data_IF_698037391159
#
_entry.id   IF_698037391159
#
_cell.length_a   1.000
_cell.length_b   1.000
_cell.length_c   1.000
_cell.angle_alpha   90.00
_cell.angle_beta   90.00
_cell.angle_gamma   90.00
#
_symmetry.space_group_name_H-M   'P 1'
#
loop_
_entity.id
_entity.type
_entity.pdbx_description
1 polymer ?
#
# COMPACT_ATOMS: atom_id res chain seq x y z
N UNK A 1 4.95 -8.64 -1.08
CA UNK A 1 3.81 -8.81 -0.34
C UNK A 1 3.50 -7.77 0.01
N UNK A 2 2.31 -7.68 0.15
CA UNK A 2 1.92 -6.29 1.12
C UNK A 2 2.08 -6.30 2.76
N UNK A 3 2.27 -4.92 2.98
CA UNK A 3 2.76 -4.79 4.55
C UNK A 3 1.03 -5.66 5.14
N UNK A 4 0.01 -5.41 4.83
CA UNK A 4 -1.26 -6.21 5.58
C UNK A 4 -1.05 -7.65 5.46
N UNK A 5 -0.30 -8.09 4.51
CA UNK A 5 -0.53 -9.45 3.76
C UNK A 5 -0.45 -10.47 5.46
N UNK A 6 -0.79 -11.31 5.99
CA UNK A 6 -1.29 -11.53 7.47
C UNK A 6 0.41 -13.17 7.39
N UNK A 7 0.24 -13.68 6.14
CA UNK A 7 1.09 -14.68 5.99
C UNK A 7 1.24 -15.07 4.49
N UNK A 8 2.24 -15.34 4.48
CA UNK A 8 2.98 -16.33 2.81
C UNK A 8 2.97 -17.79 2.93
N UNK A 9 2.39 -18.43 2.02
CA UNK A 9 2.14 -19.73 1.61
C UNK A 9 3.66 -20.10 1.31
N UNK A 10 4.66 -20.50 2.09
CA UNK A 10 5.76 -21.81 1.67
C UNK A 10 5.48 -22.47 0.40
N UNK A 11 5.16 -22.46 -0.62
CA UNK A 11 4.86 -23.62 -2.02
C UNK A 11 5.88 -23.58 -2.28
N UNK A 12 6.69 -25.17 -2.22
CA UNK A 12 7.95 -25.19 -3.45
C UNK A 12 7.58 -26.62 -4.15
N UNK A 13 8.18 -27.26 -5.25
CA UNK A 13 8.31 -28.12 -5.84
C UNK A 13 8.86 -29.01 -5.49
N UNK A 14 9.60 -29.73 -4.44
CA UNK A 14 10.74 -31.05 -3.92
C UNK A 14 10.52 -32.65 -4.40
N UNK A 15 11.48 -32.83 -5.50
CA UNK A 15 11.64 -34.10 -5.77
C UNK A 15 12.27 -35.00 -4.87
N UNK A 16 12.00 -35.58 -4.15
CA UNK A 16 13.01 -36.41 -3.02
C UNK A 16 13.00 -38.15 -4.24
N UNK A 17 14.20 -38.35 -4.24
CA UNK A 17 14.57 -40.24 -4.81
C UNK A 17 13.83 -40.71 -3.99
N UNK A 18 12.66 -41.84 -4.96
CA UNK A 18 11.64 -42.41 -4.11
C UNK A 18 12.86 -43.54 -3.49
N UNK A 19 14.17 -43.63 -3.85
CA UNK A 19 14.71 -44.82 -2.94
C UNK A 19 15.53 -44.32 -1.72
N UNK A 20 14.77 -43.07 -0.93
CA UNK A 20 15.42 -42.46 0.01
C UNK A 20 14.01 -43.18 0.81
N UNK A 21 13.81 -43.83 1.57
CA UNK A 21 13.03 -44.99 2.17
C UNK A 21 12.55 -44.37 3.94
N UNK A 22 14.02 -43.49 4.39
CA UNK A 22 13.84 -43.74 5.80
C UNK A 22 14.72 -42.49 6.47
N UNK A 23 14.48 -41.98 7.67
CA UNK A 23 15.08 -40.76 7.90
C UNK A 23 15.47 -39.17 7.49
N UNK A 24 13.84 -38.90 6.67
CA UNK A 24 13.77 -37.68 6.00
C UNK A 24 13.95 -36.73 6.88
N UNK A 25 14.39 -35.69 7.05
CA UNK A 25 13.71 -34.24 8.15
C UNK A 25 13.49 -33.57 7.01
N UNK A 26 12.74 -32.29 7.62
CA UNK A 26 12.24 -30.89 6.83
C UNK A 26 12.82 -29.99 8.27
N UNK A 27 13.00 -28.70 7.88
CA UNK A 27 13.20 -27.87 8.33
C UNK A 27 12.95 -26.75 7.70
N UNK A 28 12.65 -25.66 8.22
CA UNK A 28 12.18 -24.53 7.87
C UNK A 28 12.88 -23.37 8.69
N UNK A 29 14.13 -22.36 8.01
CA UNK A 29 14.46 -21.44 9.38
C UNK A 29 14.01 -20.00 8.64
N UNK A 30 14.26 -19.04 9.23
CA UNK A 30 14.17 -17.52 8.62
C UNK A 30 14.91 -16.41 8.95
N UNK A 31 15.47 -15.52 8.66
CA UNK A 31 16.39 -14.50 9.12
C UNK A 31 15.44 -13.75 9.76
N UNK A 32 14.09 -14.02 9.54
CA UNK A 32 13.19 -12.71 10.47
C UNK A 32 12.66 -13.15 11.45
N UNK A 33 12.21 -12.20 12.11
CA UNK A 33 11.28 -12.11 13.75
C UNK A 33 9.85 -12.89 14.09
N UNK A 34 9.47 -13.40 12.32
CA UNK A 34 8.40 -14.53 12.23
C UNK A 34 8.49 -16.00 12.65
N UNK A 35 7.19 -16.22 12.65
CA UNK A 35 6.78 -18.01 12.72
C UNK A 35 6.32 -18.85 11.95
N UNK A 36 6.76 -19.70 11.88
CA UNK A 36 6.02 -21.28 10.94
C UNK A 36 4.96 -21.42 11.74
N UNK A 37 3.70 -22.20 10.98
CA UNK A 37 2.55 -22.33 11.37
C UNK A 37 2.29 -23.35 10.38
N UNK A 38 1.87 -25.18 11.42
CA UNK A 38 1.80 -25.22 11.85
C UNK A 38 2.93 -25.20 13.06
N UNK A 39 4.10 -25.63 12.25
CA UNK A 39 5.77 -25.84 12.69
C UNK A 39 6.49 -25.77 11.55
N UNK A 40 7.42 -25.50 11.42
CA UNK A 40 8.93 -25.74 10.93
C UNK A 40 9.27 -26.59 10.60
N UNK A 41 8.92 -27.71 10.89
CA UNK A 41 8.73 -28.98 10.72
C UNK A 41 8.13 -29.53 9.21
N UNK A 42 7.15 -28.78 8.48
CA UNK A 42 6.09 -29.43 8.31
C UNK A 42 6.62 -29.37 6.34
N UNK A 43 6.34 -29.55 5.64
CA UNK A 43 6.68 -29.38 4.10
C UNK A 43 6.37 -27.66 3.30
N UNK A 44 5.11 -27.78 3.70
CA UNK A 44 4.58 -26.63 3.48
C UNK A 44 4.01 -25.72 4.64
N UNK A 45 4.66 -25.06 5.49
CA UNK A 45 4.11 -24.40 6.43
C UNK A 45 3.83 -23.26 5.96
N UNK A 46 3.02 -22.22 6.94
CA UNK A 46 3.11 -21.11 6.64
C UNK A 46 3.60 -20.49 7.45
N UNK A 47 4.62 -19.17 6.78
CA UNK A 47 5.37 -18.25 7.62
C UNK A 47 4.29 -16.74 7.71
N UNK A 48 4.45 -16.70 9.14
CA UNK A 48 3.65 -15.41 10.07
C UNK A 48 4.55 -14.66 10.38
N UNK A 49 5.09 -13.44 9.29
CA UNK A 49 5.81 -12.44 9.60
C UNK A 49 5.61 -11.82 11.00
N UNK A 50 6.50 -11.45 11.01
CA UNK A 50 6.74 -10.84 12.60
C UNK A 50 6.94 -9.14 12.06
N UNK A 51 7.02 -8.55 13.52
CA UNK A 51 6.70 -6.81 13.34
C UNK A 51 8.11 -6.28 12.51
N UNK A 52 9.08 -7.09 12.90
CA UNK A 52 10.42 -6.47 11.92
C UNK A 52 10.72 -6.54 10.43
N UNK A 53 9.88 -7.98 10.38
CA UNK A 53 10.08 -8.30 8.90
C UNK A 53 9.07 -7.40 7.87
N UNK A 54 8.09 -7.06 8.34
CA UNK A 54 7.27 -6.22 7.77
C UNK A 54 8.07 -4.59 7.42
N UNK A 55 9.18 -4.53 7.92
CA UNK A 55 9.62 -3.19 8.06
C UNK A 55 10.85 -3.43 6.30
N UNK A 56 10.87 -4.60 5.83
CA UNK A 56 11.72 -5.18 4.81
C UNK A 56 11.57 -4.94 3.91
N UNK A 57 11.65 -4.07 3.13
CA UNK A 57 11.19 -3.09 1.45
C UNK A 57 12.26 -3.20 0.53
N UNK A 58 12.20 -3.44 -0.21
CA UNK A 58 13.14 -3.90 -1.59
C UNK A 58 12.54 -2.11 -1.99
N UNK A 59 13.94 -1.34 -1.94
CA UNK A 59 13.90 -0.20 -2.56
C UNK A 59 14.93 -0.46 -4.06
N UNK A 60 16.41 -0.98 -3.92
CA UNK A 60 16.67 -1.12 -4.92
C UNK A 60 17.70 -2.96 -5.02
N UNK A 61 18.80 -3.10 -6.11
CA UNK A 61 19.65 -4.12 -5.70
C UNK A 61 20.05 -4.80 -4.74
N UNK A 62 20.12 -3.57 -3.72
CA UNK A 62 21.03 -3.40 -2.61
C UNK A 62 20.20 -4.38 -0.86
N UNK A 63 19.08 -3.72 -1.44
CA UNK A 63 17.89 -4.58 -0.36
C UNK A 63 17.98 -5.57 0.37
N UNK A 64 17.75 -5.76 1.50
CA UNK A 64 18.17 -7.17 1.96
C UNK A 64 16.79 -7.81 3.03
N UNK A 65 16.45 -8.59 2.26
CA UNK A 65 14.89 -9.41 2.42
C UNK A 65 14.76 -10.03 4.06
N UNK A 66 13.62 -10.50 4.17
CA UNK A 66 13.67 -11.91 5.20
C UNK A 66 13.60 -13.13 4.03
N UNK A 67 14.85 -13.94 4.62
CA UNK A 67 15.24 -15.38 3.98
C UNK A 67 14.54 -16.22 4.74
N UNK A 68 13.71 -17.29 3.92
CA UNK A 68 13.06 -18.07 4.10
C UNK A 68 14.20 -19.05 3.81
N UNK A 69 14.71 -19.98 4.61
CA UNK A 69 15.13 -21.42 3.98
C UNK A 69 14.69 -22.66 4.16
N UNK A 70 14.08 -23.75 3.41
CA UNK A 70 14.21 -24.74 3.16
C UNK A 70 15.40 -25.73 3.32
N UNK A 71 15.45 -26.58 4.73
CA UNK A 71 16.42 -27.59 4.54
C UNK A 71 15.71 -29.26 4.64
N UNK A 72 16.69 -30.05 3.56
CA UNK A 72 15.92 -31.44 3.86
C UNK A 72 17.29 -32.17 4.10
N UNK A 73 17.03 -32.86 5.16
CA UNK A 73 18.09 -34.00 5.59
C UNK A 73 18.00 -35.26 5.15
N UNK A 74 18.56 -36.27 4.47
CA UNK A 74 18.38 -38.01 4.93
C UNK A 74 19.58 -38.47 5.57
N UNK A 75 18.93 -38.68 6.76
CA UNK A 75 20.07 -39.60 7.62
C UNK A 75 19.89 -41.23 6.55
N UNK A 76 19.89 -41.60 5.24
CA UNK A 76 19.61 -42.86 5.05
C UNK A 76 21.17 -43.30 4.70
N UNK A 77 21.34 -44.69 3.79
CA UNK A 77 22.44 -45.28 3.57
C UNK A 77 23.28 -44.35 2.97
N UNK A 78 23.38 -43.24 1.90
CA UNK A 78 23.42 -41.64 1.53
C UNK A 78 23.43 -40.64 2.54
N UNK A 79 23.77 -40.41 3.33
CA UNK A 79 23.70 -39.00 4.03
C UNK A 79 23.75 -37.72 3.09
N UNK A 80 22.29 -36.80 2.93
CA UNK A 80 21.90 -35.88 1.79
C UNK A 80 21.78 -34.80 2.55
N UNK A 81 21.92 -33.82 2.14
CA UNK A 81 21.62 -32.56 2.70
C UNK A 81 21.29 -31.38 1.39
N UNK A 82 19.98 -30.82 1.58
CA UNK A 82 20.06 -29.84 0.83
C UNK A 82 19.27 -28.79 0.85
N UNK A 83 19.55 -27.69 0.42
CA UNK A 83 18.72 -26.43 1.21
C UNK A 83 18.36 -25.48 -0.19
N UNK A 84 17.31 -24.75 -0.53
CA UNK A 84 16.93 -23.71 -0.68
C UNK A 84 16.39 -22.39 -0.04
N UNK A 85 16.43 -21.21 -0.60
CA UNK A 85 16.03 -20.52 -0.38
C UNK A 85 14.69 -19.01 -0.91
N UNK A 86 14.22 -18.61 -0.14
CA UNK A 86 13.40 -17.47 -0.64
C UNK A 86 13.64 -16.30 -0.06
N UNK A 87 13.60 -15.07 -0.17
CA UNK A 87 13.97 -14.01 -0.32
C UNK A 87 12.21 -12.94 -0.19
N UNK A 88 12.07 -12.37 0.58
CA UNK A 88 10.84 -11.81 1.12
C UNK A 88 11.09 -10.66 1.45
N UNK A 89 9.97 -9.84 0.78
CA UNK A 89 10.25 -7.93 0.58
C UNK A 89 8.75 -7.83 1.45
N UNK A 90 8.68 -6.40 1.81
CA UNK A 90 7.06 -6.06 2.10
C UNK A 90 7.18 -4.70 1.30
N UNK A 91 5.99 -4.45 0.95
CA UNK A 91 5.91 -3.34 -0.28
C UNK A 91 4.19 -2.32 1.26
N UNK A 92 5.06 -1.16 1.65
CA UNK A 92 4.10 -0.81 2.41
C UNK A 92 3.10 -0.27 1.90
N UNK A 93 2.04 0.37 1.87
CA UNK A 93 0.82 0.86 1.35
C UNK A 93 0.67 2.53 1.51
N UNK A 94 0.36 2.41 0.42
CA UNK A 94 0.56 4.20 -0.10
C UNK A 94 -0.43 5.34 0.85
N UNK A 95 0.67 6.09 1.24
CA UNK A 95 -0.03 6.83 1.92
C UNK A 95 -0.62 7.71 0.84
N UNK A 96 -1.48 8.80 1.10
CA UNK A 96 -1.78 10.22 0.23
C UNK A 96 -1.65 11.41 1.62
N UNK A 97 -1.53 12.44 1.33
CA UNK A 97 -1.52 13.53 1.98
C UNK A 97 -2.22 14.47 1.00
N UNK A 98 -3.17 15.54 1.31
CA UNK A 98 -3.58 16.07 0.36
C UNK A 98 -3.97 17.83 1.45
N UNK A 99 -3.69 18.52 -0.03
CA UNK A 99 -3.59 20.00 0.99
C UNK A 99 -4.53 20.34 2.05
N UNK A 100 -4.33 21.40 2.93
CA UNK A 100 -5.20 21.59 4.13
C UNK A 100 -6.69 22.44 3.38
N UNK A 101 -7.61 22.44 4.05
CA UNK A 101 -8.76 23.16 3.35
C UNK A 101 -8.27 24.30 3.23
N UNK A 102 -8.94 24.88 2.28
CA UNK A 102 -8.87 26.54 1.55
C UNK A 102 -10.11 26.90 1.27
N UNK A 103 -10.27 28.72 1.72
CA UNK A 103 -11.23 29.36 1.52
C UNK A 103 -11.03 30.22 0.23
N UNK A 104 -12.34 29.17 -1.17
CA UNK A 104 -12.41 30.40 -2.12
C UNK A 104 -13.22 31.51 -1.73
N UNK A 105 -12.22 32.33 -2.52
CA UNK A 105 -12.80 33.90 -2.22
C UNK A 105 -12.55 34.61 -3.34
N UNK A 106 -14.25 35.02 -4.00
CA UNK A 106 -14.06 35.47 -5.76
C UNK A 106 -13.97 34.55 -6.62
N UNK A 107 -13.26 34.73 -7.83
CA UNK A 107 -12.85 34.15 -9.35
C UNK A 107 -11.08 33.30 -8.76
N UNK A 108 -11.22 33.16 -7.80
CA UNK A 108 -9.61 32.08 -7.62
C UNK A 108 -10.03 30.62 -8.49
N UNK A 109 -8.85 30.32 -8.47
CA UNK A 109 -9.03 28.65 -9.20
C UNK A 109 -7.89 27.94 -8.21
N UNK A 110 -8.11 27.33 -7.49
CA UNK A 110 -7.04 26.37 -6.59
C UNK A 110 -6.55 25.60 -7.39
N UNK A 111 -5.28 25.69 -7.41
CA UNK A 111 -4.39 24.04 -7.69
C UNK A 111 -4.58 23.33 -6.67
N UNK A 112 -5.26 21.83 -6.67
CA UNK A 112 -4.99 20.90 -5.95
C UNK A 112 -3.55 19.92 -5.86
N UNK A 113 -3.09 19.10 -5.19
CA UNK A 113 -2.07 18.18 -5.44
C UNK A 113 -2.31 16.90 -4.20
N UNK A 114 -2.00 16.19 -4.77
CA UNK A 114 -2.06 14.66 -4.19
C UNK A 114 -0.92 14.27 -3.71
N UNK A 115 -0.42 14.20 -2.94
CA UNK A 115 1.26 13.60 -2.34
C UNK A 115 0.43 12.00 -1.98
N UNK A 116 1.61 11.35 -2.56
CA UNK A 116 1.22 9.77 -2.58
C UNK A 116 2.87 9.80 -2.14
N UNK A 117 2.97 8.66 -1.11
CA UNK A 117 4.08 8.31 -0.32
C UNK A 117 3.52 6.92 -0.74
N UNK A 118 4.42 5.53 -1.55
CA UNK A 118 4.55 4.43 -1.83
C UNK A 118 4.59 4.01 -3.44
N UNK A 119 4.15 2.77 -3.62
CA UNK A 119 4.06 2.26 -4.97
C UNK A 119 2.49 2.64 -5.50
N UNK A 120 2.09 3.41 -6.02
CA UNK A 120 0.94 3.59 -6.57
C UNK A 120 1.11 3.90 -8.31
N UNK A 121 -0.26 2.77 -8.96
CA UNK A 121 -0.25 3.28 -10.57
C UNK A 121 -0.72 4.63 -10.88
N UNK A 122 -0.04 5.21 -11.67
CA UNK A 122 -0.28 6.79 -12.13
C UNK A 122 -2.17 7.14 -12.28
N UNK A 123 -2.60 5.85 -12.62
CA UNK A 123 -4.27 5.91 -12.53
C UNK A 123 -5.58 6.07 -11.44
N UNK A 124 -4.55 6.18 -10.17
CA UNK A 124 -4.97 5.53 -8.65
C UNK A 124 -5.55 6.86 -8.16
N UNK A 125 -5.47 7.73 -9.03
CA UNK A 125 -5.77 9.90 -8.01
C UNK A 125 -7.38 9.62 -9.32
N UNK A 126 -8.01 9.89 -8.66
CA UNK A 126 -9.90 10.27 -8.37
C UNK A 126 -10.57 10.89 -7.46
N UNK A 127 -10.08 12.69 -7.91
CA UNK A 127 -10.78 13.46 -7.80
C UNK A 127 -12.36 13.91 -7.97
N UNK A 128 -13.32 14.36 -6.99
CA UNK A 128 -14.38 14.93 -7.32
C UNK A 128 -14.95 16.10 -6.79
N UNK A 129 -15.79 16.98 -6.83
CA UNK A 129 -16.30 18.00 -6.29
C UNK A 129 -18.18 17.78 -5.59
N UNK A 130 -18.56 18.20 -4.59
CA UNK A 130 -19.96 18.71 -4.28
C UNK A 130 -20.45 19.69 -4.97
N UNK A 131 -20.00 20.46 -5.69
CA UNK A 131 -19.95 21.84 -5.85
C UNK A 131 -20.66 21.62 -7.29
N UNK A 132 -20.52 22.91 -7.86
CA UNK A 132 -21.00 22.70 -9.55
C UNK A 132 -19.95 23.26 -10.74
N UNK A 133 -18.76 23.21 -10.16
CA UNK A 133 -17.67 23.55 -10.56
C UNK A 133 -17.14 22.44 -11.28
N UNK A 134 -15.68 22.18 -12.35
CA UNK A 134 -15.17 21.25 -12.96
C UNK A 134 -13.72 21.57 -12.46
N UNK A 135 -13.01 20.67 -13.29
CA UNK A 135 -11.32 19.72 -13.25
C UNK A 135 -10.88 20.70 -14.48
N UNK A 136 -9.53 21.14 -14.35
CA UNK A 136 -9.09 21.36 -15.94
C UNK A 136 -9.25 19.80 -16.96
N UNK A 137 -9.36 20.27 -17.98
CA UNK A 137 -9.08 18.84 -19.39
C UNK A 137 -10.43 18.36 -19.20
N UNK A 138 -11.54 18.81 -18.36
CA UNK A 138 -12.81 18.27 -19.28
C UNK A 138 -13.73 18.73 -18.35
N UNK A 139 -15.56 19.08 -19.10
CA UNK A 139 -16.58 19.27 -18.16
C UNK A 139 -17.27 18.97 -17.19
N UNK A 140 -16.37 17.70 -16.43
CA UNK A 140 -16.73 16.78 -15.71
C UNK A 140 -15.93 17.38 -13.99
N UNK A 141 -17.30 17.10 -12.74
CA UNK A 141 -16.90 16.97 -11.68
C UNK A 141 -15.70 15.99 -10.96
N UNK A 142 -15.09 15.59 -12.14
CA UNK A 142 -13.93 14.55 -11.36
C UNK A 142 -12.75 15.14 -12.30
N UNK A 143 -11.54 14.31 -11.70
CA UNK A 143 -10.52 14.24 -12.59
C UNK A 143 -9.63 12.75 -11.28
N UNK A 144 -8.55 12.96 -12.88
CA UNK A 144 -8.04 11.42 -12.79
C UNK A 144 -6.15 11.80 -12.88
N UNK A 145 -6.26 13.31 -12.52
CA UNK A 145 -4.82 14.12 -12.66
C UNK A 145 -4.39 14.33 -11.15
N UNK A 146 -2.86 14.25 -11.11
CA UNK A 146 -2.36 14.24 -9.81
C UNK A 146 -2.23 15.63 -9.38
N UNK A 147 -2.06 16.44 -9.80
CA UNK A 147 -2.08 18.07 -9.90
C UNK A 147 -3.67 18.89 -10.22
N UNK A 148 -5.04 18.20 -10.43
CA UNK A 148 -6.00 19.41 -10.93
C UNK A 148 -6.08 20.50 -10.01
N UNK A 149 -6.45 21.40 -11.25
CA UNK A 149 -7.02 23.28 -11.46
C UNK A 149 -8.48 22.90 -10.89
N UNK A 150 -9.18 23.22 -10.16
CA UNK A 150 -10.35 23.37 -9.81
C UNK A 150 -11.29 24.67 -10.36
N UNK A 151 -11.97 24.48 -11.46
CA UNK A 151 -12.80 25.82 -11.78
C UNK A 151 -13.96 25.73 -10.77
N UNK A 152 -14.21 26.94 -9.79
CA UNK A 152 -15.59 27.38 -9.17
C UNK A 152 -17.01 27.41 -10.27
N UNK A 153 -17.85 26.38 -10.12
CA UNK A 153 -19.14 26.53 -10.89
C UNK A 153 -19.70 28.15 -10.50
N UNK A 154 -20.73 28.24 -10.64
CA UNK A 154 -21.61 29.52 -10.32
C UNK A 154 -22.36 29.51 -8.68
N UNK A 155 -22.94 28.22 -8.42
CA UNK A 155 -23.35 28.41 -7.17
C UNK A 155 -22.18 28.17 -6.41
N UNK A 156 -21.04 27.24 -6.40
CA UNK A 156 -19.57 27.76 -5.49
C UNK A 156 -19.37 28.89 -4.93
N UNK A 157 -19.51 29.84 -6.07
CA UNK A 157 -19.46 31.33 -6.01
C UNK A 157 -20.68 32.28 -5.26
N UNK A 158 -21.88 31.67 -5.26
CA UNK A 158 -22.78 31.95 -5.39
C UNK A 158 -23.64 31.50 -4.31
N UNK A 159 -23.18 31.59 -2.63
CA UNK A 159 -23.74 31.84 -1.56
C UNK A 159 -24.10 33.10 -0.88
N UNK A 160 -24.23 34.16 -1.54
CA UNK A 160 -24.65 35.47 -0.66
C UNK A 160 -26.25 35.28 -0.15
N UNK A 161 -26.01 34.83 1.33
CA UNK A 161 -27.18 35.50 2.03
C UNK A 161 -26.87 36.34 3.20
N UNK A 162 -27.08 37.94 2.69
CA UNK A 162 -26.77 39.27 3.71
C UNK A 162 -28.44 39.17 4.37
N UNK A 163 -28.46 39.38 5.45
CA UNK A 163 -29.73 39.68 6.42
C UNK A 163 -29.83 41.17 7.18
N UNK A 164 -28.74 41.87 6.79
CA UNK A 164 -28.60 43.43 7.50
C UNK A 164 -27.30 43.98 6.99
N UNK A 165 -27.22 45.19 6.32
CA UNK A 165 -26.25 46.39 5.81
C UNK A 165 -24.90 46.47 6.60
N UNK A 166 -24.97 46.21 8.04
CA UNK A 166 -24.06 47.41 8.78
C UNK A 166 -22.42 46.87 9.02
N UNK A 167 -22.55 45.43 8.90
CA UNK A 167 -21.29 44.56 9.14
C UNK A 167 -21.20 43.65 8.25
N UNK A 168 -20.60 43.59 6.85
CA UNK A 168 -19.86 42.65 5.91
C UNK A 168 -18.61 41.62 6.68
N UNK A 169 -18.77 41.62 7.53
CA UNK A 169 -17.66 40.24 7.78
C UNK A 169 -17.59 39.26 6.78
N UNK A 170 -16.52 39.11 5.93
CA UNK A 170 -16.09 37.89 5.47
C UNK A 170 -16.04 36.53 5.82
N UNK A 171 -17.25 36.10 5.45
CA UNK A 171 -17.09 34.08 6.23
C UNK A 171 -18.11 33.44 5.53
N UNK A 172 -17.49 33.11 4.02
CA UNK A 172 -18.15 31.99 3.73
C UNK A 172 -17.48 31.17 2.50
N UNK A 173 -16.37 30.36 3.52
CA UNK A 173 -15.93 29.37 2.89
C UNK A 173 -16.60 27.93 2.11
N UNK A 174 -16.24 27.43 1.11
CA UNK A 174 -16.42 26.11 0.65
C UNK A 174 -15.65 25.10 1.48
N UNK A 175 -16.17 24.33 2.25
CA UNK A 175 -15.09 23.37 2.78
C UNK A 175 -15.31 22.43 1.46
N UNK A 176 -14.23 21.70 1.26
CA UNK A 176 -13.93 20.64 0.09
C UNK A 176 -13.11 19.65 1.61
N UNK A 177 -14.07 19.11 2.09
CA UNK A 177 -13.61 17.61 2.79
C UNK A 177 -12.64 16.86 2.34
N UNK A 178 -11.15 16.85 2.51
CA UNK A 178 -10.16 15.48 2.45
C UNK A 178 -10.68 14.71 3.07
N UNK A 179 -12.16 13.82 3.47
CA UNK A 179 -11.85 12.62 4.18
C UNK A 179 -11.65 11.16 3.18
N UNK A 180 -9.86 11.18 3.84
CA UNK A 180 -9.47 9.56 3.48
C UNK A 180 -10.41 8.52 3.60
N UNK A 181 -11.11 7.57 2.96
CA UNK A 181 -10.96 6.25 3.27
C UNK A 181 -9.98 5.34 3.30
#
# INVERSE_FOLDING_TARGET
MCEDEVNYQTVGSYTVDPRVTSGISYVWSTSGDGEFSPSNTETDPLYIPGPNDRLKRKVDNSSVGVQLTFKLVSTGTCEVEIQDSVELFFEPKPEISLPADFEICGNLTPSLSANVNGFVDESSYFWTTSGDGTFNGSDQNTSTDDTPTYFPGTNDLFYRKCYNISECQWKKCLFLNNRSR
#
